data_IF_940540050588
#
_entry.id   IF_940540050588
#
_cell.length_a   1.000
_cell.length_b   1.000
_cell.length_c   1.000
_cell.angle_alpha   90.00
_cell.angle_beta   90.00
_cell.angle_gamma   90.00
#
_symmetry.space_group_name_H-M   'P 1'
#
loop_
_entity.id
_entity.type
_entity.pdbx_description
1 polymer ?
#
# COMPACT_ATOMS: atom_id res chain seq x y z
N UNK A 1 7.75 -2.29 3.68
CA UNK A 1 7.78 -1.59 2.83
C UNK A 1 9.72 -1.79 2.70
N UNK A 2 9.67 -2.68 1.61
CA UNK A 2 11.20 -3.46 1.33
C UNK A 2 12.37 -2.54 1.10
N UNK A 3 13.31 -2.46 1.45
CA UNK A 3 14.83 -1.43 1.09
C UNK A 3 15.01 -2.31 -0.06
N UNK A 4 15.34 -2.09 -1.06
CA UNK A 4 15.70 -2.24 -2.45
C UNK A 4 16.65 -1.66 -2.24
N UNK A 5 17.95 -1.53 -2.07
CA UNK A 5 19.31 -1.18 -2.58
C UNK A 5 19.98 -1.19 -3.69
N UNK A 6 20.10 0.03 -4.69
CA UNK A 6 20.85 -0.06 -5.66
C UNK A 6 22.22 -0.34 -5.65
N UNK A 7 22.82 -1.31 -5.96
CA UNK A 7 24.30 -1.54 -5.27
C UNK A 7 24.83 -1.23 -7.13
N UNK A 8 26.05 -0.83 -6.20
CA UNK A 8 27.05 -0.34 -7.85
C UNK A 8 27.46 -1.63 -8.48
N UNK A 9 27.76 -2.55 -8.01
CA UNK A 9 28.26 -4.03 -8.65
C UNK A 9 27.39 -5.08 -7.98
N UNK A 10 27.16 -6.43 -8.18
CA UNK A 10 26.84 -7.69 -7.71
C UNK A 10 27.98 -8.02 -6.66
N UNK A 11 27.15 -8.00 -5.31
CA UNK A 11 27.62 -8.90 -4.32
C UNK A 11 27.34 -10.32 -3.62
N UNK A 12 27.95 -10.87 -2.80
CA UNK A 12 27.62 -12.33 -2.28
C UNK A 12 26.26 -12.06 -1.83
N UNK A 13 25.13 -13.36 -1.64
CA UNK A 13 24.23 -12.80 -0.60
C UNK A 13 23.99 -12.11 0.48
N UNK A 14 24.89 -13.13 1.32
CA UNK A 14 25.22 -12.66 2.59
C UNK A 14 25.71 -11.34 2.54
N UNK A 15 26.16 -10.60 2.19
CA UNK A 15 26.89 -9.29 2.00
C UNK A 15 25.29 -8.60 2.00
N UNK A 16 24.79 -8.60 0.50
CA UNK A 16 23.25 -8.03 0.42
C UNK A 16 22.55 -7.70 1.21
N UNK A 17 22.58 -8.91 2.14
CA UNK A 17 21.62 -9.22 3.25
C UNK A 17 21.87 -8.44 4.53
N UNK A 18 23.01 -8.20 4.90
CA UNK A 18 23.58 -7.12 5.89
C UNK A 18 23.52 -6.10 5.54
N UNK A 19 24.25 -5.49 4.14
CA UNK A 19 23.73 -4.24 3.72
C UNK A 19 22.57 -3.75 3.98
N UNK A 20 21.46 -4.00 3.61
CA UNK A 20 20.09 -3.93 3.72
C UNK A 20 19.60 -3.97 5.19
N UNK A 21 20.13 -5.05 6.12
CA UNK A 21 19.79 -4.52 7.30
C UNK A 21 20.79 -3.38 8.11
N UNK A 22 21.84 -2.81 7.90
CA UNK A 22 22.58 -1.78 8.30
C UNK A 22 21.39 -0.56 7.27
N UNK A 23 21.10 -0.71 5.82
CA UNK A 23 20.59 0.81 5.36
C UNK A 23 19.19 0.56 6.74
N UNK A 24 18.27 -0.64 7.02
CA UNK A 24 17.08 -0.52 7.69
C UNK A 24 17.20 0.25 8.77
N UNK A 25 18.17 0.24 9.56
CA UNK A 25 18.96 0.67 11.01
C UNK A 25 19.80 2.05 10.83
N UNK A 26 19.69 2.52 9.33
CA UNK A 26 20.61 4.13 9.45
C UNK A 26 19.85 5.04 10.47
N UNK A 27 18.55 5.36 9.95
CA UNK A 27 17.45 6.35 10.86
C UNK A 27 17.63 5.94 12.64
N UNK A 28 17.97 4.91 12.77
CA UNK A 28 17.66 4.80 14.62
C UNK A 28 19.39 5.16 14.49
N UNK A 29 19.87 5.43 14.06
CA UNK A 29 21.76 5.45 14.43
C UNK A 29 22.42 6.84 14.35
N UNK A 30 21.44 7.53 12.98
CA UNK A 30 21.26 8.71 12.76
C UNK A 30 20.31 9.52 14.33
N UNK A 31 19.73 9.02 14.50
CA UNK A 31 18.37 9.80 15.27
C UNK A 31 19.16 9.88 16.92
N UNK A 32 19.69 8.53 17.57
CA UNK A 32 20.86 7.91 18.53
C UNK A 32 22.02 8.85 18.33
N UNK A 33 22.87 9.14 17.00
CA UNK A 33 23.84 9.12 16.91
C UNK A 33 24.14 11.00 16.59
N UNK A 34 23.13 11.86 16.54
CA UNK A 34 22.63 13.31 16.64
C UNK A 34 23.53 13.68 15.16
N UNK A 35 23.38 13.01 14.07
CA UNK A 35 24.21 13.08 12.97
C UNK A 35 23.75 12.55 11.95
N UNK A 36 24.00 13.21 10.62
CA UNK A 36 23.24 12.69 8.90
C UNK A 36 24.26 11.13 9.43
N UNK A 37 23.82 9.92 8.52
CA UNK A 37 24.41 9.15 8.02
C UNK A 37 24.41 8.49 7.10
N UNK A 38 25.31 7.76 6.01
CA UNK A 38 25.35 7.22 4.53
C UNK A 38 25.86 5.81 4.63
N UNK A 39 25.31 5.10 3.92
CA UNK A 39 26.16 3.74 3.87
C UNK A 39 26.83 4.04 1.90
N UNK A 40 27.71 3.70 2.32
CA UNK A 40 28.16 3.69 0.89
C UNK A 40 29.32 2.01 0.62
N UNK A 41 29.13 1.72 -0.50
CA UNK A 41 29.74 0.41 -1.20
C UNK A 41 30.80 0.35 -2.03
N UNK A 42 31.44 -0.32 -2.41
CA UNK A 42 32.70 0.15 -3.11
C UNK A 42 32.75 -0.79 -4.20
N UNK A 43 32.39 0.18 -5.26
CA UNK A 43 32.41 -0.33 -6.39
C UNK A 43 33.29 -1.11 -7.50
N UNK A 44 34.88 -1.05 -6.93
CA UNK A 44 35.98 -1.55 -7.40
C UNK A 44 36.81 -0.56 -7.61
N UNK A 45 36.31 0.54 -7.76
CA UNK A 45 37.14 1.78 -8.05
C UNK A 45 36.89 2.80 -6.97
N UNK A 46 35.75 3.11 -6.61
CA UNK A 46 34.96 4.24 -5.82
C UNK A 46 33.92 3.85 -4.79
N UNK A 47 33.54 4.98 -3.42
CA UNK A 47 32.93 4.27 -2.89
C UNK A 47 31.26 5.08 -3.31
N UNK A 48 30.39 4.32 -3.84
CA UNK A 48 28.97 5.29 -3.86
C UNK A 48 28.14 4.67 -2.86
N UNK A 49 27.47 6.18 -2.54
CA UNK A 49 26.42 5.86 -1.43
C UNK A 49 25.62 5.57 -1.75
N UNK A 50 24.87 4.41 -1.18
CA UNK A 50 23.36 3.21 -1.54
C UNK A 50 22.15 3.91 -1.20
N UNK A 51 22.41 4.61 0.65
CA UNK A 51 21.43 4.67 1.41
C UNK A 51 21.78 6.06 2.32
N UNK A 52 21.04 6.79 2.69
CA UNK A 52 21.45 7.23 3.79
C UNK A 52 19.97 8.07 4.64
N UNK A 53 20.49 8.20 5.92
CA UNK A 53 19.10 9.05 6.95
C UNK A 53 20.12 9.97 7.46
N UNK A 54 19.16 11.12 8.19
CA UNK A 54 19.17 12.24 8.91
C UNK A 54 18.20 12.62 9.97
N UNK A 55 19.48 12.73 10.82
CA UNK A 55 18.91 12.60 12.56
C UNK A 55 17.64 13.59 12.32
N UNK A 56 16.22 13.10 13.56
CA UNK A 56 14.59 13.97 13.64
C UNK A 56 15.15 14.75 15.01
N UNK A 57 16.43 14.35 15.52
CA UNK A 57 16.56 15.29 16.99
C UNK A 57 17.67 15.92 16.93
N UNK A 58 18.31 15.92 15.49
CA UNK A 58 19.37 17.47 15.79
C UNK A 58 19.73 17.99 14.33
N UNK A 59 20.20 18.65 14.29
CA UNK A 59 20.19 19.30 12.79
C UNK A 59 21.07 18.83 11.83
N UNK A 60 20.52 18.57 11.22
CA UNK A 60 21.17 17.67 9.75
C UNK A 60 22.28 18.59 9.39
N UNK A 61 23.85 18.05 9.24
CA UNK A 61 24.89 18.68 8.28
C UNK A 61 24.51 18.62 6.43
N UNK A 62 23.89 17.29 6.76
CA UNK A 62 23.92 17.51 5.10
C UNK A 62 22.17 17.54 5.13
N UNK A 63 21.73 18.63 3.87
CA UNK A 63 20.31 19.57 3.26
C UNK A 63 19.99 18.10 2.42
N UNK A 64 20.97 17.71 1.41
CA UNK A 64 19.99 16.64 0.12
C UNK A 64 20.70 15.35 0.09
N UNK A 65 19.84 14.26 -0.22
CA UNK A 65 20.18 13.07 -0.06
C UNK A 65 21.44 12.92 -0.81
N UNK A 66 22.66 12.15 -0.37
CA UNK A 66 23.68 11.59 -0.97
C UNK A 66 23.38 11.02 -2.15
N UNK A 67 22.25 9.66 -1.66
CA UNK A 67 22.18 8.19 -2.79
C UNK A 67 22.52 8.73 -4.17
N UNK A 68 23.55 7.67 -4.75
CA UNK A 68 23.66 7.50 -5.88
C UNK A 68 25.06 8.63 -6.23
N UNK A 69 25.75 8.88 -5.21
CA UNK A 69 26.60 9.84 -4.80
C UNK A 69 28.14 9.43 -4.78
N UNK A 70 29.10 9.61 -5.80
CA UNK A 70 30.46 9.00 -5.69
C UNK A 70 30.98 9.40 -4.66
N UNK A 71 31.91 9.10 -4.10
CA UNK A 71 32.93 9.60 -2.78
C UNK A 71 34.02 9.83 -3.11
N UNK A 72 34.65 10.81 -3.44
CA UNK A 72 36.04 10.89 -3.59
C UNK A 72 37.06 11.04 -2.20
N UNK A 73 38.23 10.43 -3.05
CA UNK A 73 39.27 10.01 -1.25
C UNK A 73 40.03 11.35 -1.09
N UNK A 74 39.87 12.42 -1.84
CA UNK A 74 40.15 13.89 -1.50
C UNK A 74 39.34 14.69 -0.54
N UNK A 75 38.24 14.23 -0.86
CA UNK A 75 36.71 15.02 -0.10
C UNK A 75 36.45 13.89 1.35
N UNK A 76 36.60 12.43 0.90
CA UNK A 76 35.78 11.74 2.28
C UNK A 76 37.33 10.78 2.60
N UNK A 77 38.14 11.58 2.82
CA UNK A 77 40.14 10.99 2.89
C UNK A 77 39.16 9.45 4.25
N UNK A 78 38.49 9.49 5.23
CA UNK A 78 38.27 9.10 6.43
C UNK A 78 37.66 7.90 5.54
N UNK A 79 36.52 7.72 4.49
CA UNK A 79 36.04 6.86 4.62
C UNK A 79 37.21 5.75 3.60
N UNK A 80 37.52 6.49 2.93
CA UNK A 80 38.81 5.26 1.95
C UNK A 80 40.03 4.65 3.13
N UNK A 81 40.34 5.60 4.44
CA UNK A 81 41.20 5.36 5.70
C UNK A 81 40.25 4.00 6.18
N UNK A 82 38.95 3.89 6.49
CA UNK A 82 38.50 2.81 7.47
C UNK A 82 38.19 1.58 6.40
N UNK A 83 38.02 1.88 4.86
CA UNK A 83 37.53 0.86 4.14
C UNK A 83 39.02 0.19 4.30
N UNK A 84 39.91 0.97 3.71
CA UNK A 84 41.30 0.03 3.58
C UNK A 84 42.02 -0.42 4.90
N UNK A 85 41.66 0.24 5.65
CA UNK A 85 42.54 -0.27 7.48
C UNK A 85 41.55 -1.05 7.77
N UNK A 86 40.09 -1.58 7.58
CA UNK A 86 39.52 -2.32 8.41
C UNK A 86 38.91 -2.28 9.73
N UNK A 87 39.02 -0.64 10.05
CA UNK A 87 39.03 -0.51 11.33
C UNK A 87 38.18 1.07 11.24
N UNK A 88 37.49 0.97 12.17
CA UNK A 88 37.11 2.64 12.35
C UNK A 88 37.81 3.93 12.72
N UNK A 89 37.06 4.85 11.76
CA UNK A 89 38.27 5.96 11.59
C UNK A 89 37.24 7.17 12.25
N UNK A 90 37.98 7.88 12.99
CA UNK A 90 37.29 9.33 13.51
C UNK A 90 38.15 10.91 12.95
N UNK A 91 37.40 11.66 12.42
CA UNK A 91 37.88 12.54 11.49
C UNK A 91 37.89 13.81 12.58
N UNK A 92 39.26 14.17 12.49
CA UNK A 92 39.37 15.68 13.36
C UNK A 92 39.20 16.55 12.40
N UNK A 93 38.97 16.42 11.22
CA UNK A 93 38.44 17.70 10.14
C UNK A 93 37.31 18.42 10.59
N UNK A 94 37.50 19.69 10.77
CA UNK A 94 36.31 20.15 10.55
C UNK A 94 35.57 20.86 9.47
N UNK A 95 34.64 19.80 8.89
CA UNK A 95 34.33 20.61 7.64
C UNK A 95 33.35 21.28 8.06
N UNK A 96 33.05 22.86 6.92
CA UNK A 96 31.58 23.48 7.26
C UNK A 96 30.93 23.60 5.90
N UNK A 97 29.46 23.45 6.53
CA UNK A 97 28.27 23.40 5.50
C UNK A 97 27.52 24.41 5.39
N UNK A 98 26.83 25.17 5.18
CA UNK A 98 26.22 26.18 5.24
C UNK A 98 26.49 27.18 6.89
N UNK A 99 27.45 27.17 6.82
CA UNK A 99 27.91 27.84 8.46
C UNK A 99 27.98 26.37 9.95
N UNK A 100 27.74 25.73 9.41
CA UNK A 100 27.40 24.33 10.52
C UNK A 100 28.80 23.45 10.40
N UNK A 101 29.51 23.60 12.03
CA UNK A 101 31.07 22.81 11.71
C UNK A 101 30.36 21.52 12.02
N UNK A 102 31.29 19.98 11.39
CA UNK A 102 30.50 19.25 11.97
C UNK A 102 32.07 18.47 11.72
N UNK A 103 32.17 17.24 12.37
CA UNK A 103 33.51 16.18 12.22
C UNK A 103 32.50 14.95 11.62
N UNK A 104 33.39 13.97 10.64
CA UNK A 104 33.30 12.44 10.33
C UNK A 104 33.72 11.85 10.87
N UNK A 105 32.83 10.41 11.10
CA UNK A 105 33.67 9.33 11.34
C UNK A 105 33.35 8.24 9.88
N UNK A 106 33.99 7.31 10.06
CA UNK A 106 33.73 6.27 9.41
C UNK A 106 34.08 4.57 9.86
N UNK A 107 33.32 4.00 9.77
CA UNK A 107 32.86 2.57 9.76
C UNK A 107 33.52 1.39 8.93
N UNK A 108 33.68 -0.17 8.43
CA UNK A 108 33.38 -0.54 8.20
C UNK A 108 32.50 -1.67 8.19
N UNK A 109 32.06 -2.03 7.25
CA UNK A 109 30.63 -3.14 7.23
C UNK A 109 31.23 -4.20 6.77
N UNK A 110 31.60 -5.59 7.25
CA UNK A 110 31.89 -6.96 6.45
C UNK A 110 32.56 -7.03 7.36
N UNK A 111 33.24 -8.58 7.06
CA UNK A 111 34.47 -9.13 7.42
C UNK A 111 35.60 -7.79 7.92
N UNK A 112 35.74 -8.77 9.12
CA UNK A 112 37.85 -7.77 9.59
C UNK A 112 38.57 -8.24 8.20
N UNK A 113 39.33 -7.19 7.68
CA UNK A 113 39.93 -6.91 6.55
C UNK A 113 39.70 -7.47 5.18
N UNK A 114 38.24 -7.33 4.71
CA UNK A 114 37.51 -7.27 4.14
C UNK A 114 36.63 -6.86 3.93
N UNK A 115 36.31 -5.33 4.27
CA UNK A 115 34.76 -4.93 4.27
C UNK A 115 34.29 -4.46 2.61
N UNK A 116 33.06 -4.63 2.18
CA UNK A 116 32.25 -4.37 1.22
C UNK A 116 32.08 -3.11 1.11
N UNK A 117 31.67 -2.32 2.59
CA UNK A 117 30.67 -1.18 2.76
C UNK A 117 31.44 -0.47 3.61
N UNK A 118 30.97 0.84 3.58
CA UNK A 118 31.50 2.28 4.69
C UNK A 118 29.90 2.45 5.17
N UNK A 119 29.82 3.03 6.68
CA UNK A 119 28.51 3.46 7.02
C UNK A 119 29.65 5.28 7.74
N UNK A 120 29.59 6.12 7.23
CA UNK A 120 29.66 7.81 7.09
C UNK A 120 28.68 8.35 8.40
N UNK A 121 29.06 8.58 9.59
CA UNK A 121 28.57 9.22 10.50
C UNK A 121 28.84 10.96 10.24
N UNK A 122 28.03 11.88 10.26
CA UNK A 122 28.42 13.61 9.95
C UNK A 122 27.79 14.51 11.52
N UNK A 123 28.43 14.63 12.35
CA UNK A 123 28.00 15.07 13.57
C UNK A 123 28.02 16.39 13.31
N UNK A 124 27.16 17.80 14.42
CA UNK A 124 27.46 18.52 13.98
C UNK A 124 28.23 19.08 15.26
N UNK A 125 29.25 19.83 15.27
CA UNK A 125 30.26 20.26 16.76
C UNK A 125 29.49 20.68 17.90
N UNK A 126 28.13 21.65 17.34
CA UNK A 126 27.57 21.84 18.44
C UNK A 126 26.81 20.74 19.44
N UNK A 127 26.74 19.77 19.07
CA UNK A 127 26.76 19.05 20.13
C UNK A 127 27.44 18.24 20.70
N UNK A 128 28.59 17.89 20.25
CA UNK A 128 29.99 17.51 21.13
C UNK A 128 30.73 18.06 22.41
N UNK A 129 30.38 19.21 21.98
CA UNK A 129 31.00 20.24 22.89
C UNK A 129 30.26 20.42 24.30
N UNK A 130 29.22 20.28 24.42
CA UNK A 130 28.39 20.20 25.39
C UNK A 130 27.18 19.02 25.98
N UNK A 131 26.97 17.72 25.65
CA UNK A 131 26.33 16.95 25.73
C UNK A 131 25.42 16.74 26.83
N UNK A 132 24.49 16.46 27.33
CA UNK A 132 23.49 16.65 27.93
C UNK A 132 23.11 15.36 28.33
N UNK A 133 22.48 15.03 29.52
CA UNK A 133 22.64 13.57 30.03
C UNK A 133 21.93 12.48 29.03
N UNK A 134 20.77 13.34 27.93
CA UNK A 134 20.35 12.37 27.43
C UNK A 134 21.06 12.17 25.82
N UNK A 135 21.69 13.08 25.60
CA UNK A 135 22.52 12.89 24.17
C UNK A 135 23.90 12.22 24.57
N UNK A 136 24.23 12.09 25.91
CA UNK A 136 25.50 11.17 25.96
C UNK A 136 25.21 9.25 26.38
N UNK A 137 23.41 9.44 26.79
CA UNK A 137 23.09 7.93 26.71
C UNK A 137 22.76 7.49 25.27
N UNK A 138 22.41 8.50 24.69
CA UNK A 138 21.82 8.45 23.55
C UNK A 138 22.79 7.81 21.93
N UNK A 139 24.45 8.42 22.39
CA UNK A 139 25.17 8.48 21.35
C UNK A 139 26.50 7.08 21.69
N UNK A 140 26.11 6.85 23.57
CA UNK A 140 26.45 5.57 24.12
C UNK A 140 25.83 4.34 23.66
N UNK A 141 24.08 4.15 23.24
CA UNK A 141 23.71 3.79 22.57
C UNK A 141 23.79 3.72 21.14
N UNK A 142 23.96 4.56 19.98
CA UNK A 142 24.47 4.58 18.91
C UNK A 142 25.52 3.75 18.90
N UNK A 143 26.52 3.86 19.60
CA UNK A 143 27.91 2.93 19.29
C UNK A 143 27.70 1.66 19.08
N UNK A 144 26.66 1.35 20.37
CA UNK A 144 26.91 -0.45 20.70
C UNK A 144 25.76 -0.76 19.63
N UNK A 145 25.12 -0.40 19.00
CA UNK A 145 24.11 -0.51 17.58
C UNK A 145 25.20 -0.54 16.49
N UNK A 146 26.00 0.55 16.54
CA UNK A 146 27.18 0.51 15.29
C UNK A 146 28.05 -0.87 15.45
N UNK A 147 28.33 -1.03 17.15
CA UNK A 147 29.24 -2.32 16.76
C UNK A 147 29.09 -3.92 16.69
N UNK A 148 27.43 -3.83 16.39
CA UNK A 148 26.70 -4.98 16.09
C UNK A 148 26.43 -5.22 14.53
N UNK A 149 26.13 -3.72 13.87
CA UNK A 149 25.92 -3.53 12.61
C UNK A 149 27.07 -3.37 11.80
N UNK A 150 28.21 -3.37 12.28
CA UNK A 150 29.97 -3.58 11.59
C UNK A 150 30.05 -5.41 11.30
N UNK A 151 29.91 -6.24 12.09
CA UNK A 151 30.03 -7.52 11.70
C UNK A 151 29.06 -8.48 11.40
N UNK A 152 28.06 -8.33 11.69
CA UNK A 152 26.96 -8.94 10.91
C UNK A 152 25.31 -8.30 11.52
N UNK A 153 24.61 -8.39 10.30
CA UNK A 153 23.16 -8.70 10.88
C UNK A 153 22.40 -8.62 11.91
N UNK A 154 21.93 -8.04 12.27
CA UNK A 154 20.73 -8.23 13.89
C UNK A 154 19.81 -9.19 13.24
N UNK A 155 19.63 -10.25 13.85
CA UNK A 155 18.86 -11.36 13.76
C UNK A 155 17.32 -10.89 14.44
N UNK A 156 16.06 -11.15 13.30
CA UNK A 156 14.76 -11.48 14.52
C UNK A 156 15.17 -12.56 15.38
N UNK A 157 14.76 -12.73 17.11
CA UNK A 157 14.70 -13.63 17.32
C UNK A 157 13.22 -14.68 17.40
N UNK A 158 12.57 -13.79 17.07
CA UNK A 158 11.10 -15.18 16.53
C UNK A 158 11.31 -15.68 15.26
N UNK A 159 12.11 -15.15 14.33
CA UNK A 159 11.98 -15.93 12.59
C UNK A 159 12.89 -16.10 12.36
N UNK A 160 14.14 -15.74 12.95
CA UNK A 160 15.35 -16.36 12.62
C UNK A 160 16.16 -15.54 11.27
N UNK A 161 15.25 -14.51 11.25
CA UNK A 161 15.62 -13.77 9.56
C UNK A 161 16.02 -12.22 10.26
N UNK A 162 16.75 -11.90 9.02
CA UNK A 162 17.29 -10.06 9.28
C UNK A 162 16.35 -9.05 9.67
N UNK A 163 16.52 -8.70 11.03
CA UNK A 163 15.87 -7.19 11.25
C UNK A 163 15.63 -6.46 10.54
N UNK A 164 14.45 -6.25 9.85
CA UNK A 164 14.37 -5.06 9.21
C UNK A 164 13.45 -4.08 9.42
N UNK A 165 12.72 -4.25 10.33
CA UNK A 165 11.73 -3.41 11.04
C UNK A 165 12.22 -2.26 10.96
N UNK A 166 11.63 -1.18 10.59
CA UNK A 166 12.03 0.23 10.35
C UNK A 166 11.76 1.15 12.14
N UNK A 167 13.40 1.54 12.84
CA UNK A 167 13.16 2.55 13.48
C UNK A 167 13.62 4.09 13.81
N UNK A 168 12.94 4.57 14.71
CA UNK A 168 13.08 5.83 14.93
C UNK A 168 13.53 6.21 16.57
N UNK A 169 14.44 7.07 16.83
CA UNK A 169 14.72 7.54 18.13
C UNK A 169 13.68 8.49 18.68
N UNK A 170 12.91 8.72 18.04
CA UNK A 170 11.64 10.10 18.01
C UNK A 170 11.08 9.15 19.39
N UNK A 171 10.79 7.89 19.21
CA UNK A 171 9.87 7.02 19.87
C UNK A 171 10.59 7.14 21.48
N UNK A 172 9.83 6.66 22.20
CA UNK A 172 10.36 6.24 24.06
C UNK A 172 11.46 5.24 24.03
N UNK A 173 12.65 5.77 24.20
CA UNK A 173 13.95 4.99 24.30
C UNK A 173 14.49 4.41 25.20
N UNK A 174 14.71 3.17 25.59
CA UNK A 174 14.95 2.72 26.86
C UNK A 174 16.63 1.97 26.86
N UNK A 175 17.40 1.96 28.19
CA UNK A 175 18.36 1.40 28.17
C UNK A 175 18.18 0.28 29.30
N UNK A 176 18.36 -1.00 28.96
CA UNK A 176 18.40 -1.84 30.17
C UNK A 176 19.93 -2.74 29.84
N UNK A 177 20.13 -2.02 31.31
CA UNK A 177 21.49 -2.97 31.74
C UNK A 177 21.39 -4.81 31.68
N UNK A 178 22.98 -5.48 32.10
CA UNK A 178 23.02 -6.76 31.67
C UNK A 178 21.80 -7.33 32.64
N UNK A 179 21.64 -6.61 33.74
CA UNK A 179 20.60 -7.21 34.96
C UNK A 179 19.33 -7.48 34.67
N UNK A 180 18.84 -6.87 33.20
CA UNK A 180 17.91 -6.84 33.10
C UNK A 180 17.06 -5.49 33.96
N UNK A 181 17.94 -4.60 34.36
CA UNK A 181 17.32 -3.13 34.94
C UNK A 181 17.49 -2.01 34.46
N UNK A 182 16.10 -1.45 33.77
CA UNK A 182 16.03 -0.17 33.39
C UNK A 182 17.48 1.34 33.74
N UNK A 183 18.45 0.88 33.02
CA UNK A 183 19.78 2.49 33.15
C UNK A 183 19.13 3.91 33.09
N UNK A 184 18.80 3.69 31.57
CA UNK A 184 18.25 5.12 31.22
C UNK A 184 16.77 5.03 30.60
N UNK A 185 15.63 5.90 30.59
CA UNK A 185 15.18 6.08 30.10
C UNK A 185 14.62 7.53 29.88
N UNK A 186 14.38 7.46 28.48
CA UNK A 186 14.06 9.02 27.72
C UNK A 186 12.43 9.26 28.14
N UNK A 187 12.36 10.91 28.22
CA UNK A 187 11.09 11.65 28.59
C UNK A 187 9.95 10.78 27.77
N UNK A 188 9.82 10.71 26.92
CA UNK A 188 8.94 9.63 25.76
C UNK A 188 9.05 8.48 26.55
N UNK A 189 9.77 7.39 26.15
CA UNK A 189 9.33 6.47 27.42
C UNK A 189 8.83 6.50 28.53
N UNK A 190 9.43 7.02 29.22
CA UNK A 190 8.55 7.41 30.88
C UNK A 190 7.25 7.97 30.67
N UNK A 191 6.99 8.95 29.94
CA UNK A 191 5.46 9.09 29.21
C UNK A 191 4.99 7.83 29.13
N UNK A 192 4.86 7.61 28.25
CA UNK A 192 4.33 6.47 27.59
C UNK A 192 4.16 5.03 28.67
N UNK A 193 5.39 4.94 29.31
CA UNK A 193 4.90 3.75 30.52
C UNK A 193 4.12 4.14 31.61
N UNK A 194 3.97 5.44 31.71
CA UNK A 194 3.19 6.29 32.50
C UNK A 194 1.41 6.11 32.40
N UNK A 195 1.43 6.23 31.03
CA UNK A 195 0.14 6.07 30.41
C UNK A 195 -0.11 4.59 30.62
N UNK A 196 0.44 3.79 30.68
CA UNK A 196 0.46 2.06 30.24
C UNK A 196 0.00 1.98 31.67
N UNK A 197 0.00 2.59 32.80
CA UNK A 197 -0.30 2.40 34.12
C UNK A 197 1.00 2.03 35.40
N UNK A 198 2.22 2.22 34.95
CA UNK A 198 3.41 2.51 36.11
C UNK A 198 3.54 3.56 36.73
N UNK A 199 3.16 3.46 37.78
CA UNK A 199 2.95 4.36 38.99
C UNK A 199 5.09 4.51 39.70
N UNK A 200 5.32 5.77 39.49
CA UNK A 200 6.00 6.58 39.99
C UNK A 200 7.50 6.29 39.09
N UNK A 201 9.21 6.19 39.34
CA UNK A 201 9.95 5.76 38.50
C UNK A 201 10.29 5.02 37.65
N UNK A 202 10.44 5.11 36.38
CA UNK A 202 10.83 3.98 35.09
C UNK A 202 12.42 3.46 35.43
N UNK A 203 13.14 4.69 35.89
CA UNK A 203 14.49 4.36 36.06
C UNK A 203 14.82 3.49 37.02
N UNK A 204 15.89 2.41 37.73
CA UNK A 204 15.87 1.60 38.45
C UNK A 204 14.74 0.19 38.66
N UNK A 205 14.05 0.11 37.59
CA UNK A 205 13.46 -0.88 37.62
C UNK A 205 13.45 -2.13 36.85
N UNK A 206 13.43 -3.29 37.31
CA UNK A 206 13.25 -4.83 36.80
C UNK A 206 12.66 -4.96 35.66
N UNK A 207 13.23 -4.77 33.76
CA UNK A 207 12.32 -4.51 33.13
C UNK A 207 11.17 -5.50 32.83
N UNK A 208 11.20 -6.64 33.36
CA UNK A 208 10.11 -7.66 33.10
C UNK A 208 9.54 -7.32 34.14
N UNK A 209 8.78 -6.72 34.58
CA UNK A 209 8.26 -5.63 35.69
C UNK A 209 7.28 -4.54 35.06
N UNK A 210 7.97 -4.13 33.39
CA UNK A 210 7.04 -2.92 33.02
C UNK A 210 6.13 -3.72 32.42
N UNK A 211 5.06 -3.02 31.47
CA UNK A 211 4.24 -3.55 30.91
C UNK A 211 4.73 -3.74 29.50
N UNK A 212 4.13 -5.21 29.27
CA UNK A 212 4.70 -5.66 27.94
C UNK A 212 6.24 -6.31 28.26
N UNK A 213 7.26 -5.83 28.79
CA UNK A 213 8.35 -6.20 29.09
C UNK A 213 8.90 -7.58 29.36
N UNK A 214 8.62 -8.42 30.58
CA UNK A 214 8.41 -10.31 30.35
C UNK A 214 8.55 -10.38 28.52
N UNK A 215 7.05 -10.06 27.88
CA UNK A 215 7.32 -10.99 26.49
C UNK A 215 8.16 -10.04 25.41
N UNK A 216 8.47 -8.51 25.55
CA UNK A 216 9.11 -8.11 24.78
C UNK A 216 10.66 -7.89 25.14
N UNK A 217 11.07 -7.96 26.63
CA UNK A 217 12.41 -7.23 26.58
C UNK A 217 13.42 -8.22 26.95
N UNK A 218 12.67 -9.57 27.97
CA UNK A 218 13.61 -10.05 28.65
C UNK A 218 14.01 -11.20 27.95
N UNK A 219 13.47 -11.40 26.88
CA UNK A 219 13.67 -12.92 25.53
C UNK A 219 14.99 -12.13 25.02
N UNK A 220 15.00 -10.97 25.02
CA UNK A 220 16.33 -10.27 23.62
C UNK A 220 17.65 -10.01 24.74
N UNK A 221 17.44 -9.70 26.10
CA UNK A 221 18.72 -9.03 26.67
C UNK A 221 19.98 -9.80 26.61
N UNK A 222 19.97 -11.30 26.44
CA UNK A 222 21.24 -12.39 26.44
C UNK A 222 21.35 -12.62 24.91
N UNK A 223 20.34 -12.61 24.51
CA UNK A 223 20.44 -13.08 22.78
C UNK A 223 21.58 -12.90 21.45
N UNK A 224 21.88 -11.51 21.70
CA UNK A 224 22.15 -10.55 20.52
C UNK A 224 21.32 -10.37 19.36
N UNK A 225 20.31 -10.89 19.75
CA UNK A 225 19.29 -10.37 18.60
C UNK A 225 18.46 -9.41 18.97
N UNK A 226 16.88 -9.34 18.04
CA UNK A 226 15.80 -8.74 17.90
C UNK A 226 14.91 -8.66 17.98
N UNK A 227 13.95 -8.18 18.80
CA UNK A 227 12.97 -8.52 18.33
C UNK A 227 11.50 -7.29 18.30
N UNK A 228 10.64 -7.30 17.47
CA UNK A 228 9.38 -6.30 17.33
C UNK A 228 8.38 -7.13 17.73
N UNK A 229 7.70 -6.79 18.20
CA UNK A 229 5.95 -7.00 19.13
C UNK A 229 5.27 -5.69 19.64
N UNK A 230 3.89 -5.89 19.41
CA UNK A 230 2.98 -5.30 19.71
C UNK A 230 1.94 -5.94 20.50
N UNK A 231 2.30 -5.41 22.11
CA UNK A 231 1.42 -5.63 22.93
C UNK A 231 1.01 -5.26 23.30
N UNK A 232 -0.57 -5.58 23.75
CA UNK A 232 -2.00 -4.93 24.63
C UNK A 232 -1.74 -4.51 26.23
N UNK A 233 -2.07 -3.42 26.58
CA UNK A 233 -1.75 -3.63 28.36
C UNK A 233 -3.12 -2.20 28.21
N UNK A 234 -3.97 -2.57 29.20
CA UNK A 234 -5.36 -1.82 29.43
C UNK A 234 -5.99 -1.80 27.94
N UNK A 235 -6.01 -0.47 27.98
CA UNK A 235 -6.50 0.26 26.41
C UNK A 235 -5.54 0.37 25.50
N UNK A 236 -3.99 0.07 25.54
CA UNK A 236 -3.37 0.64 25.01
C UNK A 236 -2.52 -0.43 24.34
N UNK A 237 -1.95 0.10 22.89
CA UNK A 237 -1.20 -1.11 22.21
C UNK A 237 -0.02 -0.59 22.01
N UNK A 238 0.77 -0.50 22.85
CA UNK A 238 2.37 -0.77 23.00
C UNK A 238 3.01 -1.44 21.70
N UNK A 239 3.96 -0.59 20.90
CA UNK A 239 5.10 -1.27 20.14
C UNK A 239 6.69 -1.60 20.51
N UNK A 240 6.86 -2.60 20.76
CA UNK A 240 8.21 -2.81 21.34
C UNK A 240 8.91 -3.05 20.18
N UNK A 241 10.24 -2.52 19.95
CA UNK A 241 11.62 -2.76 19.30
C UNK A 241 12.60 -3.19 20.17
N UNK A 242 13.47 -4.29 20.56
CA UNK A 242 14.26 -4.24 21.50
C UNK A 242 15.59 -5.47 20.42
N UNK A 243 16.88 -4.72 20.80
CA UNK A 243 18.16 -5.15 20.47
C UNK A 243 18.91 -5.34 21.67
N UNK A 244 19.06 -6.67 21.52
CA UNK A 244 19.96 -7.17 23.02
C UNK A 244 21.42 -6.80 22.54
N UNK A 245 21.98 -6.46 23.49
CA UNK A 245 23.75 -6.64 23.67
C UNK A 245 24.56 -7.30 24.72
N UNK A 246 25.56 -7.45 24.55
CA UNK A 246 26.46 -7.95 25.06
C UNK A 246 26.31 -8.16 26.76
N UNK A 247 25.95 -6.16 26.80
CA UNK A 247 25.83 -5.76 28.43
C UNK A 247 24.19 -5.23 28.47
N UNK A 248 23.68 -5.58 28.08
CA UNK A 248 22.62 -5.74 28.32
C UNK A 248 21.04 -5.23 26.54
N UNK A 249 20.31 -3.96 26.74
CA UNK A 249 19.66 -4.19 25.55
C UNK A 249 18.87 -2.64 25.21
N UNK A 250 18.69 -2.54 23.91
CA UNK A 250 18.37 -1.37 23.69
C UNK A 250 16.83 -1.38 22.99
N UNK A 251 15.90 -0.87 23.84
CA UNK A 251 14.35 -0.91 23.61
C UNK A 251 13.90 0.36 23.12
N UNK A 252 13.10 0.44 22.31
CA UNK A 252 12.42 1.58 21.30
C UNK A 252 10.71 0.99 21.90
N UNK A 253 9.87 2.17 22.63
CA UNK A 253 8.77 1.77 22.99
C UNK A 253 7.81 2.68 22.31
N UNK A 254 6.57 2.47 21.55
CA UNK A 254 6.09 3.37 20.98
C UNK A 254 4.43 3.08 20.95
N UNK A 255 3.74 4.35 21.35
CA UNK A 255 2.11 3.98 22.01
C UNK A 255 1.65 3.96 20.34
N UNK A 256 0.78 2.74 19.52
CA UNK A 256 0.42 2.33 18.10
C UNK A 256 -0.94 2.36 18.55
N UNK A 257 -1.58 2.92 19.86
CA UNK A 257 -3.32 2.74 20.11
C UNK A 257 -4.33 2.99 19.27
N UNK A 258 -3.96 4.21 18.23
CA UNK A 258 -4.52 5.02 17.65
C UNK A 258 -4.74 4.70 16.56
N UNK A 259 -3.12 4.09 16.08
CA UNK A 259 -3.34 3.62 14.60
C UNK A 259 -4.15 2.24 14.28
N UNK A 260 -3.43 1.29 15.34
CA UNK A 260 -4.25 -0.16 15.47
C UNK A 260 -5.73 0.24 15.40
N UNK A 261 -6.14 1.21 16.36
CA UNK A 261 -7.67 1.30 16.06
C UNK A 261 -8.20 1.84 14.76
N UNK A 262 -7.55 2.84 14.54
CA UNK A 262 -7.97 3.07 13.30
C UNK A 262 -7.99 2.15 11.79
N UNK A 263 -6.89 0.92 11.92
CA UNK A 263 -7.12 0.05 11.14
C UNK A 263 -7.50 -1.23 11.75
N UNK A 264 -7.94 -1.30 12.91
CA UNK A 264 -9.72 -1.58 12.90
C UNK A 264 -10.75 -1.14 12.98
N UNK A 265 -10.73 -0.10 12.52
CA UNK A 265 -12.33 0.40 12.28
C UNK A 265 -12.00 0.41 10.73
N UNK A 266 -11.23 0.62 9.78
CA UNK A 266 -11.08 0.50 9.02
C UNK A 266 -11.49 -1.19 8.39
N UNK A 267 -11.08 -2.14 9.00
CA UNK A 267 -11.11 -3.33 8.40
C UNK A 267 -12.87 -4.05 9.06
N UNK A 268 -13.30 -3.54 10.27
CA UNK A 268 -14.79 -3.68 10.41
C UNK A 268 -15.69 -2.49 9.11
N UNK A 269 -15.33 -1.04 8.70
CA UNK A 269 -16.03 -1.15 7.81
C UNK A 269 -15.97 -1.48 6.15
N UNK A 270 -14.49 -2.02 6.31
CA UNK A 270 -14.64 -2.90 4.34
C UNK A 270 -15.26 -4.47 4.95
N UNK A 271 -15.25 -5.48 6.52
CA UNK A 271 -16.15 -6.07 6.39
C UNK A 271 -17.90 -5.72 6.43
N UNK A 272 -17.98 -4.75 7.01
CA UNK A 272 -19.74 -4.42 6.60
C UNK A 272 -19.94 -4.00 5.41
N UNK A 273 -19.00 -3.34 4.59
CA UNK A 273 -19.12 -2.93 2.91
C UNK A 273 -19.48 -4.44 2.55
N UNK A 274 -18.59 -5.53 2.74
CA UNK A 274 -18.47 -6.88 2.01
C UNK A 274 -19.92 -7.51 2.64
N UNK A 275 -20.42 -7.63 3.66
CA UNK A 275 -21.62 -8.32 3.95
C UNK A 275 -23.04 -7.24 3.27
N UNK A 276 -23.11 -5.95 3.10
CA UNK A 276 -23.85 -5.28 2.34
C UNK A 276 -24.14 -6.15 0.93
N UNK A 277 -23.22 -6.12 0.28
CA UNK A 277 -22.83 -6.72 -0.97
C UNK A 277 -23.59 -8.04 -1.21
N UNK A 278 -22.92 -8.86 -0.01
CA UNK A 278 -23.83 -10.18 0.00
C UNK A 278 -25.23 -10.41 -0.04
N UNK A 279 -25.35 -9.53 0.83
CA UNK A 279 -27.07 -9.66 1.00
C UNK A 279 -27.83 -8.82 0.31
N UNK A 280 -27.47 -7.73 -0.54
CA UNK A 280 -27.82 -7.69 -1.78
C UNK A 280 -28.11 -8.46 -3.30
N UNK A 281 -27.15 -9.13 -3.36
CA UNK A 281 -27.24 -10.29 -3.96
C UNK A 281 -28.23 -11.23 -3.66
N UNK A 282 -28.06 -11.79 -2.62
CA UNK A 282 -28.86 -12.76 -1.79
C UNK A 282 -30.70 -12.24 -2.23
N UNK A 283 -31.08 -11.11 -1.79
CA UNK A 283 -31.95 -10.43 -1.99
C UNK A 283 -32.29 -10.06 -3.69
N UNK A 284 -31.63 -10.06 -4.55
CA UNK A 284 -32.05 -10.23 -6.25
C UNK A 284 -32.07 -11.47 -6.04
N UNK A 285 -31.46 -12.10 -5.81
CA UNK A 285 -31.67 -13.87 -6.39
C UNK A 285 -32.97 -14.02 -5.95
N UNK A 286 -33.52 -13.68 -4.36
CA UNK A 286 -34.66 -14.16 -4.04
C UNK A 286 -35.76 -13.82 -4.72
N UNK A 287 -35.33 -12.17 -5.04
CA UNK A 287 -36.72 -11.36 -6.11
C UNK A 287 -36.72 -12.30 -7.52
N UNK A 288 -35.69 -12.60 -8.00
CA UNK A 288 -35.49 -13.74 -9.42
C UNK A 288 -36.36 -14.35 -9.48
N UNK A 289 -35.74 -15.53 -8.22
CA UNK A 289 -36.81 -16.88 -8.27
C UNK A 289 -38.46 -16.32 -8.02
N UNK A 290 -38.64 -15.77 -6.95
CA UNK A 290 -39.97 -15.29 -7.13
C UNK A 290 -40.44 -14.69 -7.97
N UNK A 291 -40.24 -13.87 -8.77
CA UNK A 291 -40.39 -13.96 -10.36
C UNK A 291 -40.65 -14.83 -11.45
N UNK A 292 -39.56 -15.94 -11.19
CA UNK A 292 -39.64 -17.39 -11.66
C UNK A 292 -41.14 -17.97 -11.60
N UNK A 293 -41.33 -17.88 -10.30
CA UNK A 293 -42.30 -18.48 -9.74
C UNK A 293 -43.75 -18.63 -10.13
N UNK A 294 -43.86 -16.92 -10.25
CA UNK A 294 -44.75 -15.83 -10.97
C UNK A 294 -45.13 -15.96 -12.62
N UNK A 295 -43.86 -16.25 -13.24
CA UNK A 295 -43.77 -16.02 -14.57
C UNK A 295 -44.27 -17.82 -14.84
N UNK A 296 -43.93 -18.64 -13.94
CA UNK A 296 -44.87 -20.38 -14.47
C UNK A 296 -45.97 -20.09 -14.03
N UNK A 297 -46.77 -19.46 -13.12
CA UNK A 297 -48.19 -19.34 -12.56
C UNK A 297 -49.32 -18.67 -13.37
N UNK A 298 -48.56 -17.87 -14.15
CA UNK A 298 -49.52 -17.03 -15.05
C UNK A 298 -49.83 -17.92 -16.13
N UNK A 299 -51.27 -17.39 -16.68
CA UNK A 299 -51.61 -17.69 -18.03
C UNK A 299 -51.82 -16.77 -19.62
N UNK A 300 -51.16 -15.84 -18.90
CA UNK A 300 -50.46 -14.92 -20.29
C UNK A 300 -49.24 -14.77 -20.51
N UNK A 301 -49.85 -15.39 -21.92
CA UNK A 301 -47.97 -15.44 -22.28
C UNK A 301 -46.96 -13.95 -22.46
N UNK A 302 -48.09 -12.58 -22.60
CA UNK A 302 -47.38 -11.41 -22.65
C UNK A 302 -47.06 -11.27 -21.03
N UNK A 303 -47.61 -11.62 -19.84
CA UNK A 303 -47.21 -11.77 -18.67
C UNK A 303 -45.99 -12.60 -18.21
N UNK A 304 -45.75 -13.82 -18.59
CA UNK A 304 -44.69 -14.43 -18.51
C UNK A 304 -43.45 -14.32 -19.18
N UNK A 305 -44.04 -13.52 -20.46
CA UNK A 305 -42.58 -12.89 -21.07
C UNK A 305 -42.24 -11.83 -20.53
N UNK A 306 -42.37 -10.69 -20.07
CA UNK A 306 -42.44 -9.50 -19.31
C UNK A 306 -41.79 -9.83 -18.13
N UNK A 307 -42.65 -11.28 -17.20
CA UNK A 307 -41.44 -11.82 -16.01
C UNK A 307 -40.65 -12.22 -15.80
N UNK A 308 -40.23 -13.02 -17.32
CA UNK A 308 -38.78 -13.63 -17.81
C UNK A 308 -37.51 -12.79 -17.92
N UNK A 309 -38.45 -11.36 -19.02
CA UNK A 309 -37.56 -10.47 -18.93
C UNK A 309 -36.83 -9.63 -17.64
N UNK A 310 -38.14 -9.61 -16.44
CA UNK A 310 -37.77 -9.01 -15.35
C UNK A 310 -36.89 -9.90 -14.16
N UNK A 311 -36.43 -11.48 -14.80
CA UNK A 311 -35.87 -11.92 -14.00
C UNK A 311 -34.70 -12.00 -14.55
N UNK A 312 -34.32 -11.99 -15.89
CA UNK A 312 -32.67 -11.54 -16.74
C UNK A 312 -32.20 -10.66 -15.89
N UNK A 313 -33.09 -9.20 -15.92
CA UNK A 313 -32.63 -7.95 -15.06
C UNK A 313 -32.15 -7.94 -14.19
N UNK A 314 -32.71 -8.63 -13.20
CA UNK A 314 -32.35 -8.78 -11.75
C UNK A 314 -31.19 -9.74 -11.50
N UNK A 315 -30.83 -10.53 -12.47
CA UNK A 315 -29.88 -11.96 -12.07
C UNK A 315 -29.08 -10.85 -12.32
N UNK A 316 -28.86 -10.39 -13.91
CA UNK A 316 -27.77 -9.98 -14.32
C UNK A 316 -27.46 -8.30 -13.16
N UNK A 317 -27.80 -7.69 -12.39
CA UNK A 317 -27.97 -7.11 -11.43
C UNK A 317 -27.11 -7.42 -10.26
N UNK A 318 -27.53 -9.03 -9.63
CA UNK A 318 -26.95 -9.56 -9.08
C UNK A 318 -25.43 -10.14 -9.44
N UNK A 319 -24.88 -10.32 -10.59
CA UNK A 319 -23.52 -10.67 -10.64
C UNK A 319 -22.78 -9.77 -10.89
N UNK A 320 -23.61 -8.46 -11.49
CA UNK A 320 -22.80 -7.37 -11.24
C UNK A 320 -22.15 -6.54 -9.91
N UNK A 321 -23.08 -6.86 -9.30
CA UNK A 321 -22.87 -6.69 -7.99
C UNK A 321 -21.80 -7.42 -6.92
N UNK A 322 -22.02 -8.88 -7.58
CA UNK A 322 -20.99 -9.81 -6.91
C UNK A 322 -19.69 -9.38 -7.86
N UNK A 323 -19.64 -8.87 -8.72
CA UNK A 323 -18.10 -9.04 -9.52
C UNK A 323 -17.40 -7.88 -9.03
N UNK A 324 -18.03 -6.90 -8.29
CA UNK A 324 -17.42 -5.12 -7.83
C UNK A 324 -17.66 -5.17 -6.64
N UNK A 325 -18.24 -6.43 -5.97
CA UNK A 325 -18.34 -6.51 -3.78
C UNK A 325 -16.43 -7.28 -4.00
N UNK A 326 -16.14 -8.13 -5.25
CA UNK A 326 -14.79 -9.09 -5.03
C UNK A 326 -13.67 -7.71 -5.05
N UNK A 327 -13.65 -6.92 -5.70
CA UNK A 327 -12.59 -5.93 -5.86
C UNK A 327 -12.80 -5.20 -4.37
N UNK A 328 -11.72 -5.42 -3.59
CA UNK A 328 -11.44 -4.41 -2.16
C UNK A 328 -10.88 -3.09 -2.88
N UNK A 329 -10.84 -2.42 -4.10
CA UNK A 329 -10.37 -1.54 -4.98
C UNK A 329 -11.58 -0.50 -4.79
N UNK A 330 -10.69 0.51 -4.42
CA UNK A 330 -11.84 1.70 -5.32
C UNK A 330 -12.21 2.00 -6.81
N UNK A 331 -11.27 1.41 -7.38
CA UNK A 331 -11.42 1.53 -8.82
C UNK A 331 -11.21 0.24 -9.13
N UNK A 332 -12.10 0.02 -10.60
CA UNK A 332 -12.41 -1.09 -11.23
C UNK A 332 -11.68 -0.93 -12.64
N UNK A 333 -11.07 -1.56 -13.45
CA UNK A 333 -11.05 -2.17 -14.68
C UNK A 333 -12.88 -2.30 -15.53
N UNK A 334 -13.19 -1.55 -15.71
CA UNK A 334 -14.48 -1.31 -16.42
C UNK A 334 -14.20 -2.80 -17.65
N UNK A 335 -13.37 -2.68 -18.34
CA UNK A 335 -13.52 -3.00 -19.54
C UNK A 335 -13.33 -4.95 -19.32
N UNK A 336 -12.88 -5.08 -18.46
CA UNK A 336 -13.18 -6.45 -17.88
C UNK A 336 -14.35 -6.83 -17.29
N UNK A 337 -15.14 -5.59 -16.27
CA UNK A 337 -15.94 -6.03 -16.22
C UNK A 337 -17.69 -5.94 -17.18
N UNK A 338 -17.36 -5.42 -18.40
CA UNK A 338 -17.89 -5.01 -20.07
C UNK A 338 -18.06 -6.33 -20.37
N UNK A 339 -16.81 -7.35 -20.34
CA UNK A 339 -16.57 -8.43 -20.73
C UNK A 339 -17.28 -9.35 -20.48
N UNK A 340 -17.28 -9.58 -19.07
CA UNK A 340 -18.00 -10.46 -18.37
C UNK A 340 -19.64 -10.84 -18.55
N UNK A 341 -19.88 -9.13 -18.49
CA UNK A 341 -21.24 -8.86 -18.13
C UNK A 341 -21.87 -9.30 -20.24
N UNK A 342 -21.28 -9.00 -20.62
CA UNK A 342 -21.52 -9.51 -22.21
C UNK A 342 -21.30 -11.27 -22.57
N UNK A 343 -20.54 -11.67 -21.73
CA UNK A 343 -20.51 -13.07 -21.99
C UNK A 343 -21.84 -13.85 -21.50
N UNK A 344 -22.09 -13.25 -20.41
CA UNK A 344 -23.59 -13.66 -19.22
C UNK A 344 -24.81 -13.69 -20.20
N UNK A 345 -24.84 -11.95 -20.95
CA UNK A 345 -25.98 -11.96 -21.87
C UNK A 345 -25.68 -12.99 -22.87
N UNK A 346 -24.45 -12.78 -23.26
CA UNK A 346 -24.98 -14.15 -24.73
C UNK A 346 -24.87 -15.56 -23.94
N UNK A 347 -24.59 -15.74 -22.92
CA UNK A 347 -25.43 -17.53 -22.42
C UNK A 347 -26.33 -17.69 -22.45
N UNK A 348 -27.31 -16.23 -21.97
CA UNK A 348 -28.75 -16.53 -21.42
C UNK A 348 -29.92 -16.57 -22.51
N UNK A 349 -28.92 -16.15 -23.55
CA UNK A 349 -29.96 -16.10 -25.11
C UNK A 349 -29.20 -17.04 -25.77
N UNK A 350 -28.17 -18.22 -26.02
CA UNK A 350 -27.47 -19.34 -26.58
C UNK A 350 -28.78 -19.72 -26.68
N UNK A 351 -30.11 -20.07 -25.84
CA UNK A 351 -31.41 -20.85 -26.38
C UNK A 351 -31.96 -20.36 -27.52
N UNK A 352 -31.98 -19.27 -27.80
CA UNK A 352 -32.89 -18.19 -29.22
C UNK A 352 -32.75 -19.13 -30.06
N UNK A 353 -31.60 -20.02 -30.31
CA UNK A 353 -31.06 -20.19 -32.04
C UNK A 353 -30.82 -19.37 -32.84
N UNK A 354 -30.83 -18.29 -32.65
CA UNK A 354 -29.79 -16.80 -33.59
C UNK A 354 -28.18 -17.26 -32.85
N UNK A 355 -27.69 -16.95 -34.45
CA UNK A 355 -26.29 -16.97 -34.58
C UNK A 355 -25.91 -15.44 -34.43
N UNK A 356 -26.06 -14.65 -32.97
CA UNK A 356 -25.63 -13.38 -33.00
C UNK A 356 -24.58 -13.36 -32.33
N UNK A 357 -23.29 -12.70 -33.32
CA UNK A 357 -21.78 -12.16 -32.20
C UNK A 357 -21.78 -11.48 -31.89
N UNK A 358 -21.08 -11.48 -30.67
CA UNK A 358 -21.29 -10.04 -29.57
C UNK A 358 -19.48 -9.72 -29.35
N UNK A 359 -19.01 -8.44 -30.09
CA UNK A 359 -17.57 -8.03 -29.98
C UNK A 359 -17.42 -7.04 -28.52
N UNK A 360 -16.66 -7.20 -28.24
CA UNK A 360 -15.94 -6.20 -27.12
C UNK A 360 -15.13 -5.60 -27.53
N UNK A 361 -14.24 -3.95 -28.00
CA UNK A 361 -13.37 -4.09 -28.04
C UNK A 361 -12.98 -2.69 -27.33
N UNK A 362 -11.60 -2.06 -27.23
CA UNK A 362 -11.13 -1.56 -26.78
C UNK A 362 -10.68 -1.61 -25.28
N UNK A 363 -10.38 -0.57 -24.31
CA UNK A 363 -9.76 -0.50 -23.19
C UNK A 363 -10.05 1.21 -22.24
N UNK A 364 -10.78 0.87 -20.71
CA UNK A 364 -10.68 1.96 -20.04
C UNK A 364 -10.15 2.34 -18.77
N UNK A 365 -8.57 1.28 -18.52
CA UNK A 365 -8.75 1.32 -17.50
C UNK A 365 -9.09 1.54 -16.47
N UNK A 366 -8.89 2.01 -15.14
CA UNK A 366 -9.39 1.72 -13.64
C UNK A 366 -10.32 3.25 -14.01
N UNK A 367 -11.87 3.07 -13.25
CA UNK A 367 -13.45 3.97 -13.39
C UNK A 367 -12.88 3.56 -11.50
N UNK A 368 -13.86 4.66 -11.16
CA UNK A 368 -14.73 4.36 -9.41
C UNK A 368 -15.56 3.24 -9.52
N UNK A 369 -15.70 2.27 -9.14
CA UNK A 369 -16.45 1.41 -8.80
C UNK A 369 -17.97 1.46 -8.96
N UNK A 370 -18.34 2.65 -8.69
CA UNK A 370 -19.84 3.30 -8.35
C UNK A 370 -20.11 3.52 -10.02
N UNK A 371 -19.05 3.98 -10.77
CA UNK A 371 -19.20 4.07 -12.22
C UNK A 371 -19.69 3.39 -12.99
N UNK A 372 -18.27 1.89 -12.40
CA UNK A 372 -18.19 0.81 -13.12
C UNK A 372 -19.59 -0.11 -12.95
N UNK A 373 -20.12 0.17 -12.05
CA UNK A 373 -21.78 -0.33 -11.52
C UNK A 373 -22.66 -0.11 -12.55
N UNK A 374 -22.70 1.01 -12.51
CA UNK A 374 -23.77 2.13 -13.28
C UNK A 374 -23.50 1.52 -14.72
N UNK A 375 -22.65 2.01 -15.56
CA UNK A 375 -22.01 1.30 -16.49
C UNK A 375 -22.18 -0.10 -17.31
N UNK A 376 -21.87 -1.29 -15.97
CA UNK A 376 -22.26 -2.61 -16.69
C UNK A 376 -23.66 -2.89 -16.37
N UNK A 377 -24.66 -2.02 -15.85
CA UNK A 377 -25.67 -2.09 -16.08
C UNK A 377 -26.27 -1.42 -16.96
N UNK A 378 -26.33 -0.42 -17.49
CA UNK A 378 -26.29 -0.13 -18.76
C UNK A 378 -26.03 -0.98 -20.07
N UNK A 379 -25.13 -1.18 -19.79
CA UNK A 379 -23.93 -2.00 -20.75
C UNK A 379 -25.07 -3.63 -21.37
N UNK A 380 -25.36 -4.05 -20.02
CA UNK A 380 -26.10 -5.33 -20.29
C UNK A 380 -27.39 -5.43 -20.60
N UNK A 381 -27.95 -4.01 -20.17
CA UNK A 381 -29.54 -3.93 -21.02
C UNK A 381 -29.33 -3.43 -22.32
N UNK A 382 -28.14 -2.50 -22.93
CA UNK A 382 -28.46 -2.32 -24.22
C UNK A 382 -28.28 -3.34 -25.35
N UNK A 383 -27.06 -4.20 -24.75
CA UNK A 383 -26.66 -5.33 -25.37
C UNK A 383 -27.94 -6.38 -25.49
N UNK A 384 -28.87 -6.46 -24.60
CA UNK A 384 -30.08 -7.27 -24.76
C UNK A 384 -30.90 -6.93 -25.27
N UNK A 385 -30.98 -5.55 -25.30
CA UNK A 385 -31.91 -4.48 -26.75
C UNK A 385 -31.48 -4.99 -27.39
N UNK A 386 -29.96 -4.85 -28.25
CA UNK A 386 -29.13 -4.99 -29.40
C UNK A 386 -30.08 -6.50 -29.81
N UNK A 387 -29.83 -7.23 -29.20
CA UNK A 387 -29.93 -9.18 -29.60
C UNK A 387 -31.32 -9.33 -29.30
N UNK A 388 -32.30 -8.43 -28.45
CA UNK A 388 -33.77 -9.06 -28.73
C UNK A 388 -34.12 -7.97 -29.76
N UNK A 389 -34.48 -6.99 -30.14
CA UNK A 389 -35.07 -5.95 -30.68
C UNK A 389 -34.56 -5.57 -31.80
N UNK A 390 -32.99 -5.80 -32.16
CA UNK A 390 -31.98 -5.02 -33.33
C UNK A 390 -32.27 -5.75 -34.87
N UNK A 391 -32.64 -7.38 -34.71
CA UNK A 391 -32.49 -7.98 -36.02
C UNK A 391 -34.25 -8.46 -36.37
N UNK A 392 -35.11 -8.08 -35.70
CA UNK A 392 -36.32 -8.76 -35.75
C UNK A 392 -36.66 -10.31 -36.51
N UNK A 393 -36.71 -10.68 -37.33
CA UNK A 393 -36.68 -12.27 -37.83
C UNK A 393 -35.55 -12.44 -38.69
N UNK A 394 -34.39 -11.64 -38.37
CA UNK A 394 -32.90 -12.31 -38.67
C UNK A 394 -32.15 -12.87 -37.97
N UNK A 395 -32.00 -14.30 -38.19
CA UNK A 395 -31.47 -15.54 -37.20
C UNK A 395 -29.79 -15.03 -37.06
N UNK A 396 -29.04 -14.20 -37.47
CA UNK A 396 -27.45 -13.72 -37.17
C UNK A 396 -27.35 -12.62 -37.60
N UNK A 397 -26.48 -11.77 -36.77
CA UNK A 397 -26.02 -10.45 -36.53
C UNK A 397 -25.15 -10.52 -35.99
N UNK A 398 -24.55 -8.76 -35.76
CA UNK A 398 -23.34 -8.57 -34.94
C UNK A 398 -23.22 -7.47 -34.21
N UNK A 399 -23.15 -7.56 -32.82
CA UNK A 399 -23.20 -6.42 -31.63
C UNK A 399 -22.05 -6.20 -31.74
N UNK A 400 -21.73 -4.69 -31.62
CA UNK A 400 -20.36 -4.25 -31.19
C UNK A 400 -20.54 -3.19 -29.40
N UNK A 401 -19.73 -3.69 -29.06
CA UNK A 401 -19.56 -2.91 -27.38
C UNK A 401 -17.93 -2.08 -27.81
N UNK A 402 -18.09 -0.97 -27.73
CA UNK A 402 -17.19 -0.51 -27.86
C UNK A 402 -16.57 0.78 -26.73
N UNK A 403 -15.28 0.42 -26.09
CA UNK A 403 -14.70 1.41 -25.07
C UNK A 403 -13.59 2.39 -25.25
N UNK A 404 -13.65 3.57 -25.00
CA UNK A 404 -12.76 4.44 -25.12
C UNK A 404 -12.38 4.95 -23.91
N UNK A 405 -11.28 5.31 -23.49
CA UNK A 405 -11.32 6.56 -22.27
C UNK A 405 -10.61 7.83 -23.00
N UNK A 406 -10.52 8.89 -22.43
CA UNK A 406 -10.26 10.39 -23.40
C UNK A 406 -10.37 11.21 -22.11
N UNK A 407 -9.81 12.40 -22.15
CA UNK A 407 -9.31 13.24 -21.07
C UNK A 407 -10.27 13.79 -20.53
N UNK A 408 -10.74 13.50 -19.06
CA UNK A 408 -12.12 13.89 -18.58
C UNK A 408 -13.26 13.17 -18.39
N UNK A 409 -13.33 12.15 -19.90
CA UNK A 409 -14.96 11.25 -20.28
C UNK A 409 -14.53 10.33 -21.05
N UNK A 410 -15.15 9.17 -20.23
CA UNK A 410 -15.30 8.13 -20.73
C UNK A 410 -16.60 7.31 -22.07
N UNK A 411 -16.76 6.98 -22.59
CA UNK A 411 -17.38 6.85 -24.34
C UNK A 411 -17.27 4.93 -23.98
N UNK A 412 -18.69 4.82 -24.23
CA UNK A 412 -19.48 3.47 -24.06
C UNK A 412 -20.21 3.65 -25.31
N UNK A 413 -19.86 2.62 -26.68
CA UNK A 413 -20.70 2.83 -27.73
C UNK A 413 -21.59 1.56 -27.69
N UNK A 414 -22.64 0.99 -28.11
CA UNK A 414 -22.98 -0.20 -28.35
C UNK A 414 -23.90 0.02 -29.82
N UNK A 415 -23.32 -0.82 -30.69
CA UNK A 415 -23.78 -0.91 -31.91
C UNK A 415 -24.45 -2.29 -32.82
N UNK A 416 -25.75 -2.30 -33.06
CA UNK A 416 -26.09 -3.17 -34.17
C UNK A 416 -26.01 -2.98 -35.52
N UNK A 417 -26.02 -3.85 -35.92
CA UNK A 417 -26.01 -4.09 -37.54
C UNK A 417 -27.13 -4.45 -38.15
N UNK A 418 -28.25 -4.33 -37.25
CA UNK A 418 -29.82 -5.09 -37.62
C UNK A 418 -30.57 -4.08 -38.20
N UNK A 419 -31.95 -4.30 -37.80
CA UNK A 419 -33.46 -3.10 -39.17
C UNK A 419 -33.33 -2.06 -38.28
N UNK A 420 -32.67 -0.99 -37.26
CA UNK A 420 -32.57 -0.05 -36.74
C UNK A 420 -33.64 0.35 -36.02
N UNK A 421 -33.42 1.76 -35.72
CA UNK A 421 -34.54 2.48 -35.03
C UNK A 421 -35.91 2.66 -35.84
N UNK A 422 -36.99 2.56 -35.18
CA UNK A 422 -38.21 2.67 -36.18
C UNK A 422 -38.27 4.45 -36.65
N UNK A 423 -39.27 4.50 -37.66
CA UNK A 423 -39.67 6.28 -37.77
C UNK A 423 -40.03 6.73 -36.66
N UNK A 424 -39.48 8.19 -36.08
CA UNK A 424 -40.05 9.06 -34.76
C UNK A 424 -39.49 8.57 -33.46
N UNK A 425 -38.65 7.23 -33.56
CA UNK A 425 -38.69 6.75 -32.05
C UNK A 425 -38.09 7.63 -31.19
N UNK A 426 -38.30 8.02 -30.29
CA UNK A 426 -37.83 9.08 -29.23
C UNK A 426 -37.60 8.30 -27.91
N UNK A 427 -36.71 8.56 -27.10
CA UNK A 427 -36.34 7.96 -25.95
C UNK A 427 -37.69 8.37 -25.41
N UNK A 428 -38.02 9.32 -25.20
CA UNK A 428 -39.40 9.90 -23.73
C UNK A 428 -40.74 9.15 -24.44
N UNK A 429 -40.44 9.05 -25.37
CA UNK A 429 -42.29 7.94 -25.62
C UNK A 429 -42.02 6.83 -25.76
N UNK A 430 -40.97 6.03 -25.64
CA UNK A 430 -40.44 4.48 -25.53
C UNK A 430 -41.39 3.95 -24.28
N UNK A 431 -42.11 3.18 -24.29
CA UNK A 431 -42.62 2.36 -22.82
C UNK A 431 -41.91 1.30 -22.63
N UNK A 432 -40.62 1.20 -23.05
CA UNK A 432 -39.74 0.00 -22.89
C UNK A 432 -38.91 0.67 -21.38
N UNK A 433 -39.24 -1.00 -20.56
CA UNK A 433 -38.38 -0.20 -19.15
C UNK A 433 -37.27 -0.28 -18.87
N UNK A 434 -36.57 -1.30 -20.50
CA UNK A 434 -34.95 -1.15 -19.83
C UNK A 434 -34.06 -0.12 -20.44
N UNK A 435 -34.64 0.79 -21.25
CA UNK A 435 -34.46 2.21 -22.31
C UNK A 435 -34.65 3.48 -20.45
N UNK A 436 -35.60 3.30 -20.33
CA UNK A 436 -35.57 3.86 -19.10
C UNK A 436 -34.57 4.21 -17.62
N UNK A 437 -34.44 2.82 -17.41
CA UNK A 437 -33.54 2.10 -16.67
C UNK A 437 -31.89 3.03 -17.29
N UNK A 438 -31.77 2.73 -18.48
CA UNK A 438 -30.75 3.58 -19.17
C UNK A 438 -30.94 4.78 -19.09
N UNK A 439 -31.67 5.57 -19.42
CA UNK A 439 -31.85 6.79 -19.52
C UNK A 439 -31.53 7.66 -18.13
N UNK A 440 -32.58 6.90 -16.85
CA UNK A 440 -32.18 7.22 -15.50
C UNK A 440 -31.12 7.09 -15.18
N UNK A 441 -30.27 6.02 -15.24
CA UNK A 441 -29.00 5.40 -14.57
C UNK A 441 -27.84 6.75 -15.24
N UNK A 442 -27.92 6.97 -17.04
CA UNK A 442 -26.78 7.78 -17.58
C UNK A 442 -27.36 8.98 -17.34
N UNK A 443 -28.42 9.51 -17.01
CA UNK A 443 -28.72 10.79 -16.23
C UNK A 443 -28.10 10.88 -14.75
N UNK A 444 -28.69 10.46 -14.26
CA UNK A 444 -29.26 10.70 -12.94
C UNK A 444 -27.86 10.04 -12.22
N UNK A 445 -27.25 9.10 -12.43
CA UNK A 445 -26.26 8.72 -11.29
C UNK A 445 -25.14 8.85 -12.53
N UNK A 446 -24.68 8.77 -13.71
CA UNK A 446 -23.80 8.73 -14.30
C UNK A 446 -23.38 10.14 -14.57
N UNK A 447 -23.93 11.73 -14.61
CA UNK A 447 -24.70 12.58 -14.89
C UNK A 447 -23.54 12.67 -16.90
N UNK A 448 -23.75 11.75 -17.23
CA UNK A 448 -23.76 11.44 -18.59
C UNK A 448 -24.43 11.99 -19.48
N UNK A 449 -24.54 11.73 -21.05
CA UNK A 449 -25.20 12.05 -22.05
C UNK A 449 -25.16 10.69 -22.96
N UNK A 450 -26.92 10.40 -23.46
CA UNK A 450 -26.97 9.35 -24.10
C UNK A 450 -27.31 9.96 -25.41
N UNK A 451 -27.09 9.42 -26.29
CA UNK A 451 -27.57 9.43 -28.31
C UNK A 451 -27.90 8.33 -28.82
N UNK A 452 -28.61 8.47 -29.32
CA UNK A 452 -28.79 7.19 -30.19
C UNK A 452 -29.02 8.03 -32.02
N UNK A 453 -28.45 6.97 -33.18
CA UNK A 453 -28.11 7.00 -34.36
C UNK A 453 -28.38 5.81 -34.98
N UNK A 454 -29.31 5.71 -35.79
CA UNK A 454 -30.03 4.77 -36.59
C UNK A 454 -29.73 4.59 -38.21
N UNK A 455 -28.65 4.17 -38.45
CA UNK A 455 -28.12 4.24 -39.96
C UNK A 455 -27.95 2.96 -41.11
N UNK A 456 -27.23 2.41 -40.66
CA UNK A 456 -27.52 0.86 -40.59
C UNK A 456 -27.20 0.61 -39.69
N UNK A 457 -28.55 -0.37 -38.43
CA UNK A 457 -28.72 -1.00 -37.40
C UNK A 457 -28.66 0.24 -36.46
N UNK A 458 -28.44 -0.02 -35.13
CA UNK A 458 -28.76 1.05 -34.39
C UNK A 458 -27.28 1.30 -33.47
N UNK A 459 -27.65 2.40 -33.46
CA UNK A 459 -26.00 3.05 -32.43
C UNK A 459 -26.43 3.73 -31.49
N UNK A 460 -26.26 3.46 -30.26
CA UNK A 460 -26.29 4.22 -29.03
C UNK A 460 -25.21 4.30 -28.40
N UNK A 461 -24.50 5.67 -28.15
CA UNK A 461 -23.78 6.53 -27.40
C UNK A 461 -23.91 7.43 -25.93
N UNK A 462 -22.88 6.47 -25.51
CA UNK A 462 -22.91 7.24 -24.12
C UNK A 462 -21.32 7.70 -23.63
N UNK A 463 -21.74 9.15 -22.89
CA UNK A 463 -20.02 9.31 -22.72
C UNK A 463 -20.78 9.83 -21.29
N UNK A 464 -19.33 9.58 -20.27
CA UNK A 464 -19.59 9.47 -18.58
C UNK A 464 -18.52 11.00 -18.31
N UNK A 465 -18.93 11.83 -17.63
CA UNK A 465 -17.14 12.59 -16.93
C UNK A 465 -16.42 11.47 -15.87
N UNK A 466 -15.58 11.45 -15.83
CA UNK A 466 -14.87 10.73 -15.34
C UNK A 466 -13.51 11.56 -14.90
N UNK A 467 -12.57 11.36 -13.87
CA UNK A 467 -11.85 12.39 -13.19
C UNK A 467 -10.60 11.60 -14.48
N UNK A 468 -9.85 12.85 -14.80
CA UNK A 468 -8.70 12.22 -15.73
C UNK A 468 -7.81 11.22 -14.91
N UNK A 469 -6.94 10.57 -15.49
CA UNK A 469 -6.15 9.91 -14.92
C UNK A 469 -4.70 10.79 -14.29
N UNK A 470 -4.06 10.55 -12.87
CA UNK A 470 -3.72 11.16 -12.22
C UNK A 470 -2.38 10.30 -12.98
N UNK A 471 -1.74 11.54 -13.46
CA UNK A 471 -0.71 11.11 -14.23
C UNK A 471 0.48 11.07 -12.63
N UNK A 472 1.10 9.25 -12.79
CA UNK A 472 1.43 9.12 -11.97
C UNK A 472 3.13 9.58 -12.32
N UNK A 473 3.70 10.73 -11.74
CA UNK A 473 4.47 11.03 -10.96
C UNK A 473 5.43 10.29 -9.65
#
# INVERSE_FOLDING_TARGET
>A
MEIELKLPKPLPADAVVHLTNVACNLQLVADLGYGDVALAVFDGEHLQVVADARPMTAIAAVVTSRIGQTLSRDDEPEAYAAFEGGSAVFGDRRRTTRGISYSTSARPIGTPGSPYGIVLRDVAQQVVEAPGKMEVAFMSLAERVFEILERQPVIDIDTSEPFTTYRRAGDGVMEIDASGVVAYASPNAVNIMRLAGVEGGVVGRVSATLPGGSTAIKPVIHSGGARAVTIEVADRSLMYRTIGFSSGALVLVEDVTDVVRREQELRVKEATIREVHHRVKNNLQTIASLLRIQARRTTSDEASRALAEAVERVSSMAVVHEMLAASTEESVDFSVAARTVVDMVRQSLAHSGAEITVVVEGETGLVPASVATSLALVCAELVHNAIEHGFGESTSGRVTVSMRRLPGELHLVVRDDGTGLPEGFSLDSSANLGLAIVKTVVGDDLRGTLTFSSARGTTVTIRVPVPGRAEEA
#
